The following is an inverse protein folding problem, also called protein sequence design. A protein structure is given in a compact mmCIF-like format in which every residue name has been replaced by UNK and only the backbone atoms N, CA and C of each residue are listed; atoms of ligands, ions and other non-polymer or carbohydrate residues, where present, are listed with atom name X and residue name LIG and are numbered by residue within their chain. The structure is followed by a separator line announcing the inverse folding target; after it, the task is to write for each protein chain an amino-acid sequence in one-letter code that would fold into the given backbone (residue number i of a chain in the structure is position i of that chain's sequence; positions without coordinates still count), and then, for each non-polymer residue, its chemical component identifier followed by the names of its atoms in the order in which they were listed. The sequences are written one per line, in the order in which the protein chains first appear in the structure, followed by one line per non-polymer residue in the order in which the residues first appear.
data_IF_146060617970
#
_entry.id   IF_146060617970
#
_cell.length_a   1.000
_cell.length_b   1.000
_cell.length_c   1.000
_cell.angle_alpha   90.00
_cell.angle_beta   90.00
_cell.angle_gamma   90.00
#
_symmetry.space_group_name_H-M   'P 1'
#
loop_
_entity.id
_entity.type
_entity.pdbx_description
1 polymer ?
#
# COMPACT_ATOMS: atom_id res chain seq x y z
N UNK A 1 -4.66 1.65 -26.90
CA UNK A 1 -3.26 2.07 -26.10
C UNK A 1 -1.98 0.35 -26.12
N UNK A 2 -0.90 0.07 -27.12
CA UNK A 2 -0.39 -0.98 -27.63
C UNK A 2 0.27 -1.40 -25.95
N UNK A 3 -0.09 -2.78 -25.76
CA UNK A 3 0.70 -3.00 -24.57
C UNK A 3 2.35 -2.77 -24.56
N UNK A 4 3.10 -3.03 -25.62
CA UNK A 4 4.13 -3.04 -26.13
C UNK A 4 5.16 -1.84 -26.09
N UNK A 5 4.29 -0.79 -26.21
CA UNK A 5 4.78 0.96 -26.18
C UNK A 5 4.73 1.29 -24.84
N UNK A 6 4.23 0.85 -23.59
CA UNK A 6 4.31 0.76 -22.82
C UNK A 6 5.75 0.15 -21.78
N UNK A 7 5.76 -0.89 -22.24
CA UNK A 7 7.04 -1.93 -21.59
C UNK A 7 8.48 -0.62 -22.16
N UNK A 8 8.41 -0.25 -23.72
CA UNK A 8 9.23 0.32 -24.21
C UNK A 8 9.52 1.86 -23.53
N UNK A 9 8.73 2.39 -23.35
CA UNK A 9 8.22 3.66 -22.56
C UNK A 9 8.94 3.50 -20.88
N UNK A 10 8.66 2.22 -20.45
CA UNK A 10 9.11 1.75 -18.57
C UNK A 10 10.56 1.63 -19.22
N UNK A 11 11.46 0.44 -20.33
CA UNK A 11 12.03 0.38 -20.47
C UNK A 11 13.41 2.13 -20.42
N UNK A 12 13.08 2.64 -21.74
CA UNK A 12 13.88 4.13 -21.30
C UNK A 12 13.46 4.83 -20.26
N UNK A 13 12.39 4.82 -19.25
CA UNK A 13 12.79 5.52 -18.35
C UNK A 13 13.49 5.24 -17.35
N UNK A 14 14.12 3.30 -17.75
CA UNK A 14 14.59 2.46 -16.42
C UNK A 14 16.17 3.60 -16.96
N UNK A 15 16.19 2.86 -17.78
CA UNK A 15 17.82 3.98 -18.92
C UNK A 15 17.79 5.12 -18.28
N UNK A 16 17.35 6.13 -18.10
CA UNK A 16 17.53 7.38 -17.71
C UNK A 16 17.57 7.22 -16.38
N UNK A 17 16.72 7.10 -15.72
CA UNK A 17 17.22 6.57 -14.60
C UNK A 17 18.46 6.23 -13.83
N UNK A 18 18.95 4.87 -14.49
CA UNK A 18 20.26 4.34 -14.11
C UNK A 18 21.49 5.42 -14.34
N UNK A 19 21.01 6.20 -15.63
CA UNK A 19 22.24 7.20 -15.61
C UNK A 19 22.13 8.54 -14.89
N UNK A 20 21.36 8.34 -14.14
CA UNK A 20 21.00 9.72 -12.94
C UNK A 20 21.75 8.90 -11.45
N UNK A 21 21.44 8.04 -11.42
CA UNK A 21 22.04 7.05 -10.16
C UNK A 21 23.58 6.65 -10.02
N UNK A 22 24.28 7.01 -11.70
CA UNK A 22 25.70 6.61 -11.64
C UNK A 22 26.51 7.78 -11.81
N UNK A 23 25.34 8.78 -12.13
CA UNK A 23 25.94 10.03 -11.23
C UNK A 23 26.18 10.46 -10.05
N UNK A 24 25.23 10.21 -9.75
CA UNK A 24 25.01 10.30 -7.89
C UNK A 24 26.05 8.99 -7.49
N UNK A 25 26.25 8.31 -7.81
CA UNK A 25 27.45 7.51 -7.13
C UNK A 25 29.02 8.03 -7.16
N UNK A 26 29.05 8.95 -8.06
CA UNK A 26 30.49 9.78 -8.19
C UNK A 26 30.99 10.51 -6.93
N UNK A 27 29.70 10.82 -5.95
CA UNK A 27 29.63 11.56 -4.78
C UNK A 27 29.85 10.94 -4.02
N UNK A 28 28.41 9.88 -3.36
CA UNK A 28 28.35 8.64 -2.58
C UNK A 28 27.96 7.55 -2.62
N UNK A 29 28.65 6.31 -2.04
CA UNK A 29 28.00 5.18 -2.48
C UNK A 29 27.20 4.71 -1.82
N UNK A 30 26.55 5.26 -0.51
CA UNK A 30 25.60 5.07 0.66
C UNK A 30 23.88 5.69 -0.13
N UNK A 31 24.32 6.37 -1.10
CA UNK A 31 23.33 7.60 -1.88
C UNK A 31 22.78 6.35 -2.93
N UNK A 32 23.68 5.60 -3.99
CA UNK A 32 23.61 5.13 -4.59
C UNK A 32 22.97 3.68 -4.56
N UNK A 33 23.04 2.76 -3.14
CA UNK A 33 22.39 1.82 -2.96
C UNK A 33 21.19 2.26 -2.61
N UNK A 34 20.81 3.21 -1.81
CA UNK A 34 19.65 3.89 -1.74
C UNK A 34 18.72 4.19 -2.52
N UNK A 35 19.37 4.69 -3.64
CA UNK A 35 18.57 5.49 -4.66
C UNK A 35 18.16 4.32 -5.97
N UNK A 36 18.97 3.48 -5.80
CA UNK A 36 19.06 2.39 -6.96
C UNK A 36 17.81 1.67 -6.10
N UNK A 37 17.18 1.18 -5.16
CA UNK A 37 16.48 0.18 -4.02
C UNK A 37 15.52 0.79 -4.41
N UNK A 38 15.36 2.54 -3.96
CA UNK A 38 14.45 3.47 -4.09
C UNK A 38 13.57 3.32 -5.65
N UNK A 39 14.18 3.63 -6.69
CA UNK A 39 13.76 3.44 -8.31
C UNK A 39 13.19 1.75 -8.66
N UNK A 40 14.46 0.95 -8.15
CA UNK A 40 13.52 -0.82 -8.48
C UNK A 40 12.68 -0.97 -8.17
N UNK A 41 11.96 -0.11 -6.43
CA UNK A 41 10.90 -0.71 -5.54
C UNK A 41 9.79 0.43 -6.65
N UNK A 42 9.98 1.82 -6.67
CA UNK A 42 9.05 2.79 -7.53
C UNK A 42 8.64 1.75 -8.95
N UNK A 43 9.41 1.38 -9.62
CA UNK A 43 9.37 1.26 -10.84
C UNK A 43 8.45 -0.73 -10.62
N UNK A 44 8.65 -0.91 -10.21
CA UNK A 44 7.84 -2.15 -9.32
C UNK A 44 6.46 -2.39 -9.12
N UNK A 45 6.51 -1.31 -8.31
CA UNK A 45 4.99 -0.51 -8.27
C UNK A 45 4.55 -0.01 -9.56
N UNK A 46 4.66 0.97 -10.25
CA UNK A 46 4.20 1.57 -11.09
C UNK A 46 4.12 0.38 -12.48
N UNK A 47 4.68 -0.84 -12.69
CA UNK A 47 4.84 -1.43 -13.88
C UNK A 47 3.80 -2.56 -13.14
N UNK A 48 2.96 -2.31 -12.35
CA UNK A 48 1.99 -3.56 -11.66
C UNK A 48 2.71 -5.07 -11.46
N UNK A 49 4.19 -5.00 -11.18
CA UNK A 49 5.19 -5.80 -10.84
C UNK A 49 5.48 -5.88 -9.51
N UNK A 50 4.34 -6.21 -8.53
CA UNK A 50 4.06 -6.43 -6.72
C UNK A 50 4.18 -7.76 -7.34
N UNK A 51 5.03 -8.94 -6.59
CA UNK A 51 4.94 -10.00 -6.58
C UNK A 51 4.28 -10.24 -5.38
N UNK A 52 3.27 -11.39 -6.13
CA UNK A 52 2.13 -12.07 -5.47
C UNK A 52 2.28 -11.78 -3.97
N UNK A 53 3.87 -12.24 -3.44
CA UNK A 53 4.10 -11.99 -2.33
C UNK A 53 3.94 -10.85 -1.20
N UNK A 54 4.17 -9.70 -1.88
CA UNK A 54 4.30 -7.94 -1.74
C UNK A 54 3.06 -7.95 -1.26
N UNK A 55 2.03 -8.03 -2.46
CA UNK A 55 0.77 -7.96 -1.78
C UNK A 55 -0.10 -8.76 -0.96
N UNK A 56 0.35 -9.85 -0.76
CA UNK A 56 0.18 -10.35 0.32
C UNK A 56 0.49 -9.73 1.64
N UNK A 57 1.91 -9.73 2.26
CA UNK A 57 2.13 -8.76 2.87
C UNK A 57 1.60 -7.27 3.64
N UNK A 58 1.08 -6.36 2.46
CA UNK A 58 0.81 -5.31 2.25
C UNK A 58 -1.02 -5.58 2.57
N UNK A 59 -1.35 -6.41 2.06
CA UNK A 59 -2.78 -6.62 2.45
C UNK A 59 -2.85 -7.55 3.94
N UNK A 60 -2.08 -8.18 4.17
CA UNK A 60 -1.89 -9.07 5.41
C UNK A 60 -1.66 -7.55 7.16
N UNK A 61 -0.89 -6.91 6.47
CA UNK A 61 -0.61 -5.77 7.56
C UNK A 61 -2.03 -4.78 7.66
N UNK A 62 -2.59 -4.66 6.30
CA UNK A 62 -4.05 -4.11 6.50
C UNK A 62 -4.90 -4.74 7.06
N UNK A 63 -5.14 -5.93 6.76
CA UNK A 63 -6.10 -6.59 7.54
C UNK A 63 -5.95 -6.76 8.62
N UNK A 64 -4.85 -6.81 9.39
CA UNK A 64 -4.77 -7.05 10.67
C UNK A 64 -4.66 -5.98 11.18
N UNK A 65 -4.56 -4.42 10.51
CA UNK A 65 -5.24 -3.23 11.06
C UNK A 65 -6.57 -3.23 11.39
N UNK A 66 -7.23 -3.55 10.18
CA UNK A 66 -8.58 -3.56 10.30
C UNK A 66 -9.33 -4.56 11.43
N UNK A 67 -8.81 -6.03 11.86
CA UNK A 67 -8.95 -7.28 12.76
C UNK A 67 -8.95 -6.00 13.88
N UNK A 68 -7.93 -5.34 14.63
CA UNK A 68 -7.68 -4.85 15.25
C UNK A 68 -8.60 -3.58 15.72
N UNK A 69 -8.72 -2.82 15.22
CA UNK A 69 -9.82 -2.10 15.03
C UNK A 69 -11.40 -2.39 15.06
N UNK A 70 -11.76 -3.40 14.69
CA UNK A 70 -12.74 -3.99 15.03
C UNK A 70 -12.74 -4.74 16.48
N UNK A 71 -11.78 -5.04 17.04
CA UNK A 71 -11.43 -6.09 18.36
C UNK A 71 -12.05 -4.56 19.14
N UNK A 72 -10.91 -3.32 19.20
CA UNK A 72 -11.23 -2.12 19.77
C UNK A 72 -12.87 -1.92 20.19
N UNK A 73 -13.02 -1.61 18.74
CA UNK A 73 -15.09 -1.01 18.98
C UNK A 73 -15.62 -2.40 20.00
N UNK A 74 -15.45 -3.80 19.33
CA UNK A 74 -16.41 -4.85 20.07
C UNK A 74 -16.02 -4.46 21.59
N UNK A 75 -14.46 -4.02 22.16
CA UNK A 75 -14.64 -3.87 23.41
C UNK A 75 -15.13 -2.71 24.26
N UNK A 76 -15.31 -1.33 23.28
CA UNK A 76 -16.03 -0.65 23.36
C UNK A 76 -17.50 -0.81 23.61
N UNK A 77 -17.96 -2.07 23.45
CA UNK A 77 -19.58 -2.60 23.66
C UNK A 77 -20.15 -2.58 22.22
N UNK A 78 -19.56 -2.09 21.27
CA UNK A 78 -20.01 -2.05 19.72
C UNK A 78 -21.17 -3.16 19.21
N UNK A 79 -22.07 -3.52 18.60
CA UNK A 79 -22.92 -4.36 18.52
C UNK A 79 -22.48 -4.62 16.77
N UNK A 80 -22.12 -6.01 16.92
CA UNK A 80 -21.48 -6.77 15.65
C UNK A 80 -22.08 -6.22 14.53
N UNK A 81 -23.32 -6.15 13.98
CA UNK A 81 -24.46 -5.65 13.27
C UNK A 81 -23.86 -4.46 12.63
N UNK A 82 -23.14 -3.23 13.11
CA UNK A 82 -22.71 -1.87 13.04
C UNK A 82 -20.57 -2.10 12.91
N UNK A 83 -20.15 -3.30 13.07
CA UNK A 83 -18.66 -3.23 12.80
C UNK A 83 -18.07 -3.02 11.76
N UNK A 84 -18.82 -3.65 10.87
CA UNK A 84 -18.53 -2.96 9.06
C UNK A 84 -18.59 -1.65 9.18
N UNK A 85 -19.73 -1.19 9.29
CA UNK A 85 -20.06 0.35 8.89
C UNK A 85 -18.81 1.35 9.85
N UNK A 86 -18.58 0.97 11.23
CA UNK A 86 -17.49 1.94 12.38
C UNK A 86 -16.34 1.26 11.29
N UNK A 87 -15.64 0.24 11.14
CA UNK A 87 -14.38 0.46 10.86
C UNK A 87 -14.41 0.49 9.27
N UNK A 88 -15.60 0.58 8.62
CA UNK A 88 -14.67 1.02 7.44
C UNK A 88 -14.49 2.70 7.28
N UNK A 89 -15.70 3.34 8.15
CA UNK A 89 -15.65 5.31 8.33
C UNK A 89 -14.27 5.02 9.13
N UNK A 90 -13.41 4.47 9.83
CA UNK A 90 -11.98 4.58 10.29
C UNK A 90 -11.60 4.34 9.29
N UNK A 91 -11.52 3.66 8.72
CA UNK A 91 -10.68 3.36 7.25
C UNK A 91 -10.71 4.46 6.95
N UNK A 92 -11.56 4.86 5.87
CA UNK A 92 -11.83 6.46 5.02
C UNK A 92 -11.36 7.71 5.73
N UNK A 93 -11.46 7.74 7.36
CA UNK A 93 -10.65 8.79 8.01
C UNK A 93 -9.11 8.50 7.88
N UNK A 94 -8.76 7.23 8.06
CA UNK A 94 -7.40 7.26 7.81
C UNK A 94 -6.43 7.35 6.42
N UNK A 95 -7.28 6.74 5.70
CA UNK A 95 -6.99 7.42 4.34
C UNK A 95 -7.27 8.92 3.61
N UNK A 96 -8.03 9.63 4.63
CA UNK A 96 -7.97 11.20 4.21
C UNK A 96 -6.54 11.89 5.17
N UNK A 97 -5.91 10.99 5.87
CA UNK A 97 -4.78 11.70 6.77
C UNK A 97 -3.82 11.83 5.42
N UNK A 98 -2.98 13.13 5.85
CA UNK A 98 -2.16 13.45 5.13
C UNK A 98 -1.13 12.52 4.92
N UNK A 99 -0.31 12.06 4.23
CA UNK A 99 0.38 11.16 3.36
C UNK A 99 1.79 10.75 4.49
N UNK A 100 1.91 12.00 5.58
CA UNK A 100 2.96 11.66 6.10
C UNK A 100 2.36 11.64 7.48
N UNK A 101 1.28 11.66 7.64
CA UNK A 101 0.80 11.24 9.14
C UNK A 101 -0.37 9.49 8.90
N UNK A 102 0.23 9.14 7.97
CA UNK A 102 -0.52 7.81 7.45
C UNK A 102 0.02 7.06 8.60
N UNK A 103 -0.59 5.90 9.16
CA UNK A 103 0.32 4.50 9.54
C UNK A 103 0.87 3.69 8.55
N UNK A 104 1.96 3.18 9.03
CA UNK A 104 2.72 2.92 8.38
C UNK A 104 2.21 1.40 7.68
N UNK A 105 1.25 1.08 8.25
CA UNK A 105 0.85 -0.34 7.64
C UNK A 105 -0.12 0.84 6.05
N UNK A 106 -0.89 1.44 5.92
CA UNK A 106 -1.07 2.72 4.97
C UNK A 106 -0.39 3.03 4.38
N UNK A 107 0.80 2.47 2.88
CA UNK A 107 1.03 3.25 2.03
C UNK A 107 0.43 4.75 1.51
N UNK A 108 1.45 5.60 1.49
CA UNK A 108 0.83 6.42 0.90
C UNK A 108 0.57 6.61 -0.63
N UNK A 109 0.48 5.68 -1.28
CA UNK A 109 0.09 5.20 -2.53
C UNK A 109 -1.78 4.89 -2.79
N UNK A 110 -1.84 4.84 -1.85
CA UNK A 110 -3.62 3.57 -1.60
C UNK A 110 -4.30 5.36 -1.47
N UNK A 111 -4.94 5.43 -2.25
CA UNK A 111 -5.78 6.98 -2.70
C UNK A 111 -7.83 6.42 -2.31
N UNK A 112 -7.84 5.37 -2.47
CA UNK A 112 -9.14 4.37 -1.78
C UNK A 112 -9.01 3.57 -0.86
N UNK A 113 -10.41 3.90 -0.16
CA UNK A 113 -10.37 2.94 1.00
C UNK A 113 -10.97 1.65 0.20
N UNK A 114 -11.12 0.28 1.03
CA UNK A 114 -11.52 -0.48 0.81
C UNK A 114 -13.04 -0.22 0.74
N UNK A 115 -13.64 -1.02 -0.05
CA UNK A 115 -15.44 -0.74 0.48
C UNK A 115 -16.07 -1.78 1.51
N UNK A 116 -16.91 -0.79 2.00
CA UNK A 116 -17.83 -1.57 3.46
C UNK A 116 -18.17 -2.85 3.22
N UNK A 117 -18.00 -3.49 1.98
CA UNK A 117 -18.87 -4.97 1.87
C UNK A 117 -16.74 -5.60 1.60
N UNK A 118 -16.26 -5.09 1.34
CA UNK A 118 -14.77 -5.70 1.80
C UNK A 118 -14.68 -5.73 2.78
N UNK A 119 -14.48 -5.14 3.58
CA UNK A 119 -14.55 -4.79 5.06
C UNK A 119 -15.21 -6.19 5.87
N UNK A 120 -16.06 -6.00 5.48
CA UNK A 120 -17.58 -7.11 6.16
C UNK A 120 -16.83 -8.76 5.50
N UNK A 121 -16.72 -8.60 3.79
CA UNK A 121 -15.87 -10.11 4.16
C UNK A 121 -14.57 -10.21 4.91
N UNK A 122 -13.69 -9.13 4.83
CA UNK A 122 -12.18 -9.78 5.84
C UNK A 122 -12.84 -9.84 7.71
N UNK A 123 -14.47 -9.48 7.84
CA UNK A 123 -14.57 -9.43 8.83
C UNK A 123 -15.24 -10.29 9.54
N UNK A 124 -16.08 -11.86 8.36
CA UNK A 124 -16.47 -12.43 8.59
C UNK A 124 -15.69 -13.93 8.27
N UNK A 125 -14.33 -13.34 7.75
CA UNK A 125 -13.39 -14.30 7.35
C UNK A 125 -12.87 -14.63 8.57
N UNK A 126 -12.70 -14.37 9.33
CA UNK A 126 -11.90 -14.03 10.69
C UNK A 126 -12.89 -14.15 11.64
N UNK A 127 -14.11 -14.51 11.74
CA UNK A 127 -15.19 -14.42 12.98
C UNK A 127 -15.66 -13.30 14.06
N UNK A 128 -15.58 -12.47 13.27
CA UNK A 128 -15.70 -11.15 13.84
C UNK A 128 -17.29 -10.44 13.64
N UNK A 129 -18.34 -10.76 12.95
CA UNK A 129 -19.42 -10.87 11.79
C UNK A 129 -20.40 -11.76 12.91
#
# INVERSE_FOLDING_TARGET
MNPDGRVVALESYVAHLEVVTSLISLYDDDITELASAAIKTAIRRKGGILSGKDRNEEMSARDAAILKQADNLRDQGLPRRNLATHVHRWLEDQIALPPKQRPTWLPSEIEKALTRRQVDAILTKHDLM
#
